data_IF_536242130075
#
_entry.id   IF_536242130075
#
_cell.length_a   1.000
_cell.length_b   1.000
_cell.length_c   1.000
_cell.angle_alpha   90.00
_cell.angle_beta   90.00
_cell.angle_gamma   90.00
#
_symmetry.space_group_name_H-M   'P 1'
#
loop_
_entity.id
_entity.type
_entity.pdbx_description
1 polymer ?
#
# COMPACT_ATOMS: atom_id res chain seq x y z
N UNK A 1 19.07 -7.09 22.98
CA UNK A 1 17.75 -7.02 22.11
C UNK A 1 17.14 -5.35 22.14
N UNK A 2 16.87 -5.41 20.94
CA UNK A 2 16.39 -3.69 19.89
C UNK A 2 15.56 -3.35 20.76
N UNK A 3 15.95 -1.83 21.49
CA UNK A 3 14.73 -1.69 22.48
C UNK A 3 13.64 -1.11 21.63
N UNK A 4 12.15 -1.96 21.41
CA UNK A 4 11.16 -1.12 20.82
C UNK A 4 11.00 0.51 20.70
N UNK A 5 11.40 0.98 21.70
CA UNK A 5 11.13 2.58 21.93
C UNK A 5 11.94 3.28 20.90
N UNK A 6 13.05 2.80 19.92
CA UNK A 6 13.31 3.11 18.72
C UNK A 6 12.70 3.78 17.70
N UNK A 7 12.18 2.95 17.49
CA UNK A 7 11.16 3.33 16.17
C UNK A 7 10.36 4.68 16.29
N UNK A 8 10.15 4.25 17.09
CA UNK A 8 8.85 5.70 17.61
C UNK A 8 9.51 7.33 17.53
N UNK A 9 10.50 6.94 18.61
CA UNK A 9 11.36 8.22 18.76
C UNK A 9 12.23 8.35 17.28
N UNK A 10 12.49 7.73 16.72
CA UNK A 10 12.84 7.86 15.53
C UNK A 10 11.87 8.50 14.19
N UNK A 11 10.55 8.07 14.86
CA UNK A 11 9.65 8.47 13.43
C UNK A 11 9.47 10.16 14.38
N UNK A 12 9.35 10.59 15.71
CA UNK A 12 8.84 11.80 16.39
C UNK A 12 9.89 12.30 15.87
N UNK A 13 11.12 12.24 15.94
CA UNK A 13 12.30 12.89 15.79
C UNK A 13 11.94 13.62 14.02
N UNK A 14 11.88 12.28 12.99
CA UNK A 14 11.24 12.81 11.96
C UNK A 14 10.50 13.58 11.08
N UNK A 15 9.54 13.60 12.07
CA UNK A 15 8.09 14.40 12.15
C UNK A 15 7.95 15.79 12.69
N UNK A 16 8.83 16.05 13.73
CA UNK A 16 9.68 17.64 14.30
C UNK A 16 10.23 18.07 12.91
N UNK A 17 11.34 17.09 12.76
CA UNK A 17 11.92 18.07 11.82
C UNK A 17 11.48 18.26 10.34
N UNK A 18 10.80 17.58 9.91
CA UNK A 18 10.12 17.98 8.78
C UNK A 18 8.70 18.60 8.69
N UNK A 19 7.83 18.94 9.97
CA UNK A 19 7.67 20.08 10.40
C UNK A 19 7.87 21.30 10.35
N UNK A 20 9.21 21.43 11.02
CA UNK A 20 10.23 22.92 10.59
C UNK A 20 10.42 22.84 9.61
N UNK A 21 10.64 21.97 8.80
CA UNK A 21 11.41 22.00 7.44
C UNK A 21 10.22 22.67 6.35
N UNK A 22 8.62 22.46 6.71
CA UNK A 22 7.91 22.67 5.86
C UNK A 22 7.36 24.50 6.96
N UNK A 23 7.62 24.55 7.77
CA UNK A 23 7.39 25.96 8.47
C UNK A 23 8.15 26.81 8.13
N UNK A 24 9.87 26.49 7.68
CA UNK A 24 10.41 27.76 7.04
C UNK A 24 10.74 27.26 5.74
N UNK A 25 9.55 26.95 4.87
CA UNK A 25 9.66 26.77 3.87
C UNK A 25 10.49 26.51 2.81
N UNK A 26 11.93 25.41 3.79
CA UNK A 26 12.87 24.82 3.00
C UNK A 26 12.36 23.52 2.09
N UNK A 27 10.82 23.10 2.43
CA UNK A 27 10.43 21.63 1.66
C UNK A 27 9.30 22.21 1.42
N UNK A 28 8.64 22.26 0.52
CA UNK A 28 6.77 22.41 0.38
C UNK A 28 5.97 21.73 1.03
N UNK A 29 5.08 21.91 1.85
CA UNK A 29 4.12 21.41 2.48
C UNK A 29 3.98 19.80 1.41
N UNK A 30 3.63 18.68 2.27
CA UNK A 30 2.82 17.55 1.36
C UNK A 30 1.20 18.04 0.74
N UNK A 31 1.14 18.83 0.56
CA UNK A 31 -0.33 19.04 -0.25
C UNK A 31 0.59 20.02 -1.47
N UNK A 32 1.28 20.97 -1.27
CA UNK A 32 2.10 21.90 -2.42
C UNK A 32 2.90 20.44 -3.01
N UNK A 33 3.34 19.69 -2.84
CA UNK A 33 4.40 18.65 -3.31
C UNK A 33 3.67 17.50 -4.06
N UNK A 34 2.01 17.23 -3.52
CA UNK A 34 0.88 16.87 -4.23
C UNK A 34 0.31 17.34 -5.63
N UNK A 35 -0.09 18.26 -5.34
CA UNK A 35 -0.97 19.67 -6.30
C UNK A 35 0.11 19.50 -7.36
N UNK A 36 1.67 20.01 -6.42
CA UNK A 36 2.85 19.83 -8.15
C UNK A 36 2.68 18.60 -8.88
N UNK A 37 2.41 17.73 -8.51
CA UNK A 37 2.50 16.09 -9.03
C UNK A 37 1.09 15.95 -9.16
N UNK A 38 0.04 16.53 -8.64
CA UNK A 38 -1.22 16.24 -10.03
C UNK A 38 -1.18 16.86 -10.89
N UNK A 39 -0.81 18.46 -10.94
CA UNK A 39 -0.67 19.38 -11.95
C UNK A 39 0.57 18.83 -13.02
N UNK A 40 1.37 17.75 -12.98
CA UNK A 40 2.52 17.45 -14.06
C UNK A 40 1.98 16.23 -14.38
N UNK A 41 0.59 15.50 -14.02
CA UNK A 41 0.45 14.06 -14.60
C UNK A 41 -0.98 14.19 -15.01
N UNK A 42 -1.59 15.54 -14.81
CA UNK A 42 -3.08 15.44 -14.71
C UNK A 42 -3.99 15.20 -15.99
N UNK A 43 -3.33 14.56 -17.35
CA UNK A 43 -4.05 14.08 -18.62
C UNK A 43 -2.97 12.49 -18.25
N UNK A 44 -2.43 12.33 -17.54
CA UNK A 44 -1.94 10.68 -17.39
C UNK A 44 -2.49 10.16 -16.17
N UNK A 45 -2.88 10.88 -14.98
CA UNK A 45 -3.40 10.70 -13.70
C UNK A 45 -3.65 8.85 -13.52
N UNK A 46 -4.76 8.66 -14.29
CA UNK A 46 -4.98 7.14 -14.31
C UNK A 46 -3.98 5.89 -14.79
N UNK A 47 -3.00 6.77 -15.51
CA UNK A 47 -1.87 5.65 -16.00
C UNK A 47 -0.88 5.71 -14.85
N UNK A 48 -0.48 7.12 -14.62
CA UNK A 48 0.26 6.95 -13.26
C UNK A 48 -0.12 5.96 -11.96
N UNK A 49 -1.37 6.06 -11.95
CA UNK A 49 -1.97 5.08 -10.97
C UNK A 49 -1.76 3.61 -11.16
N UNK A 50 -2.12 3.25 -12.21
CA UNK A 50 -1.71 1.70 -12.82
C UNK A 50 -0.41 1.45 -12.76
N UNK A 51 0.41 2.83 -13.37
CA UNK A 51 1.88 1.89 -13.01
C UNK A 51 2.66 1.79 -11.85
N UNK A 52 2.05 2.57 -10.68
CA UNK A 52 2.36 2.78 -9.21
C UNK A 52 1.71 1.08 -8.75
N UNK A 53 0.58 0.72 -8.90
CA UNK A 53 0.56 -0.45 -8.52
C UNK A 53 0.67 -1.69 -9.35
N UNK A 54 0.78 -1.27 -10.43
CA UNK A 54 1.89 -2.54 -11.62
C UNK A 54 2.98 -2.41 -10.77
N UNK A 55 3.90 -1.71 -10.95
CA UNK A 55 4.66 -1.99 -9.90
C UNK A 55 5.00 -2.58 -8.68
N UNK A 56 4.07 -2.22 -7.86
CA UNK A 56 3.64 -2.98 -6.45
C UNK A 56 2.95 -3.90 -6.77
N UNK A 57 2.58 -4.65 -7.53
CA UNK A 57 2.21 -5.78 -7.56
C UNK A 57 2.96 -7.06 -8.37
N UNK A 58 4.04 -6.72 -8.80
CA UNK A 58 5.37 -7.59 -9.17
C UNK A 58 6.01 -7.88 -7.88
N UNK A 59 6.56 -9.39 -7.79
CA UNK A 59 6.88 -9.84 -6.77
C UNK A 59 8.39 -9.10 -6.88
N UNK A 60 8.71 -9.14 -5.72
CA UNK A 60 9.96 -8.27 -5.33
C UNK A 60 10.39 -6.95 -5.49
N UNK A 61 9.28 -6.05 -6.45
CA UNK A 61 9.23 -5.02 -6.74
C UNK A 61 8.53 -4.58 -6.11
N UNK A 62 7.47 -4.69 -5.28
CA UNK A 62 6.21 -4.42 -4.93
C UNK A 62 7.20 -4.61 -2.56
N UNK A 63 8.37 -4.92 -2.72
CA UNK A 63 8.53 -4.50 -1.36
C UNK A 63 9.66 -3.28 -1.33
N UNK A 64 9.92 -3.19 -2.43
CA UNK A 64 11.01 -1.51 -2.44
C UNK A 64 9.86 -0.47 -2.81
N UNK A 65 8.91 -0.41 -3.37
CA UNK A 65 7.84 0.47 -3.77
C UNK A 65 6.43 0.38 -3.27
N UNK A 66 6.09 1.09 -2.22
CA UNK A 66 4.89 1.05 -1.55
C UNK A 66 4.15 2.12 -1.84
N UNK A 67 3.74 0.70 -3.38
CA UNK A 67 2.26 1.47 -3.78
C UNK A 67 0.75 1.54 -3.42
N UNK A 68 0.68 1.16 -2.51
CA UNK A 68 -1.08 1.56 -1.88
C UNK A 68 -0.88 2.10 -1.09
N UNK A 69 0.20 3.25 -0.81
CA UNK A 69 0.56 3.88 0.34
C UNK A 69 -0.13 5.60 -1.20
N UNK A 70 0.72 4.97 -1.79
CA UNK A 70 0.79 6.31 -2.68
C UNK A 70 -0.67 6.27 -3.75
N UNK A 71 -0.69 5.67 -4.20
CA UNK A 71 -1.71 5.04 -5.14
C UNK A 71 -3.34 5.96 -3.89
N UNK A 72 -3.84 5.50 -2.65
CA UNK A 72 -4.58 6.47 -1.76
C UNK A 72 -4.53 7.51 -1.50
N UNK A 73 -2.88 7.88 -1.16
CA UNK A 73 -2.99 9.20 -1.23
C UNK A 73 -2.94 10.46 -2.83
N UNK A 74 -2.82 9.86 -3.64
CA UNK A 74 -3.26 10.26 -5.44
C UNK A 74 -4.58 10.62 -5.05
N UNK A 75 -5.67 9.28 -4.74
CA UNK A 75 -6.66 9.58 -5.23
C UNK A 75 -7.90 10.32 -4.26
N UNK A 76 -7.03 10.63 -2.39
CA UNK A 76 -8.09 11.26 -1.69
C UNK A 76 -7.56 12.90 -2.81
N UNK A 77 -6.53 13.24 -2.81
CA UNK A 77 -6.23 14.82 -3.33
C UNK A 77 -6.67 14.72 -4.82
N UNK A 78 -7.03 13.73 -5.36
CA UNK A 78 -7.82 14.49 -6.72
C UNK A 78 -9.05 14.66 -6.87
N UNK A 79 -9.79 13.89 -5.54
CA UNK A 79 -11.26 14.74 -5.11
C UNK A 79 -12.14 14.21 -6.67
N UNK A 80 -11.78 12.90 -6.67
CA UNK A 80 -12.44 11.98 -7.93
C UNK A 80 -14.14 12.14 -7.74
N UNK A 81 -14.59 12.70 -9.01
CA UNK A 81 -16.09 12.38 -9.18
C UNK A 81 -16.63 10.76 -9.23
N UNK A 82 -17.67 10.91 -9.50
CA UNK A 82 -18.36 9.52 -9.30
C UNK A 82 -17.66 8.71 -10.81
N UNK A 83 -17.90 9.32 -11.96
CA UNK A 83 -17.29 8.67 -13.25
C UNK A 83 -15.60 7.92 -12.70
N UNK A 84 -14.94 9.36 -12.08
CA UNK A 84 -13.22 8.70 -12.12
C UNK A 84 -13.58 7.43 -11.52
N UNK A 85 -14.32 7.52 -10.11
CA UNK A 85 -13.82 6.34 -9.31
C UNK A 85 -13.81 5.36 -10.28
N UNK A 86 -14.88 4.87 -10.79
CA UNK A 86 -15.21 3.74 -12.46
C UNK A 86 -13.53 3.32 -13.04
N UNK A 87 -13.10 4.95 -13.14
CA UNK A 87 -11.85 4.99 -14.16
C UNK A 87 -11.15 4.42 -13.18
N UNK A 88 -10.48 4.84 -12.44
CA UNK A 88 -9.65 4.34 -10.87
C UNK A 88 -9.54 2.84 -10.52
N UNK A 89 -11.11 2.23 -10.48
CA UNK A 89 -11.29 1.22 -10.53
C UNK A 89 -10.71 0.08 -11.31
N UNK A 90 -11.33 0.63 -12.50
CA UNK A 90 -10.97 -0.03 -13.86
C UNK A 90 -8.85 -0.02 -13.77
N UNK A 91 -8.56 1.00 -13.96
CA UNK A 91 -7.15 1.35 -13.89
C UNK A 91 -6.51 0.51 -12.77
N UNK A 92 -6.90 0.11 -11.75
CA UNK A 92 -6.63 -0.65 -10.61
C UNK A 92 -6.74 -1.97 -10.30
N UNK A 93 -7.43 -2.11 -11.04
CA UNK A 93 -7.71 -3.45 -11.73
C UNK A 93 -7.01 -4.32 -12.61
N UNK A 94 -6.92 -3.95 -14.01
CA UNK A 94 -6.29 -3.68 -14.98
C UNK A 94 -4.21 -4.01 -14.51
N UNK A 95 -3.89 -3.19 -13.19
CA UNK A 95 -2.65 -3.23 -12.97
C UNK A 95 -2.57 -4.47 -11.98
N UNK A 96 -3.60 -4.99 -11.21
CA UNK A 96 -3.12 -5.65 -10.05
C UNK A 96 -3.42 -7.14 -11.14
N UNK A 97 -4.24 -7.02 -12.13
CA UNK A 97 -4.49 -8.13 -13.24
C UNK A 97 -3.19 -8.64 -13.94
N UNK A 98 -2.83 -7.34 -14.34
CA UNK A 98 -1.59 -7.62 -15.00
C UNK A 98 -0.37 -7.87 -14.42
N UNK A 99 -0.13 -7.11 -13.03
CA UNK A 99 1.08 -7.82 -11.85
C UNK A 99 1.13 -9.61 -12.08
N UNK A 100 -0.27 -9.90 -11.69
CA UNK A 100 -1.04 -11.16 -11.03
C UNK A 100 -0.47 -12.34 -12.46
N UNK A 101 -0.52 -11.74 -13.94
CA UNK A 101 -0.34 -12.24 -14.98
C UNK A 101 1.64 -12.52 -14.97
N UNK A 102 1.88 -11.37 -14.63
CA UNK A 102 3.47 -11.30 -14.88
C UNK A 102 3.97 -12.24 -13.68
N UNK A 103 3.69 -12.15 -12.38
CA UNK A 103 3.74 -13.12 -11.34
C UNK A 103 3.48 -14.85 -11.61
N UNK A 104 2.15 -15.08 -12.56
CA UNK A 104 2.37 -16.69 -12.84
C UNK A 104 3.19 -17.06 -13.74
N UNK A 105 3.68 -15.67 -15.00
CA UNK A 105 4.56 -16.48 -15.94
C UNK A 105 5.77 -16.52 -15.20
N UNK A 106 6.37 -15.84 -14.17
CA UNK A 106 7.40 -15.60 -13.18
C UNK A 106 7.54 -17.22 -13.28
N UNK A 107 6.69 -17.32 -11.93
CA UNK A 107 6.17 -18.60 -11.14
C UNK A 107 6.41 -19.70 -12.10
N UNK A 108 6.01 -19.75 -13.41
CA UNK A 108 5.62 -21.15 -14.68
C UNK A 108 7.17 -20.93 -15.20
N UNK A 109 7.45 -19.86 -15.40
CA UNK A 109 8.90 -20.19 -16.16
C UNK A 109 10.74 -20.31 -15.43
N UNK A 110 10.36 -19.44 -14.07
CA UNK A 110 11.34 -19.98 -13.22
C UNK A 110 11.08 -20.16 -11.69
N UNK A 111 10.14 -21.09 -11.67
CA UNK A 111 9.50 -21.61 -10.60
C UNK A 111 10.12 -23.47 -10.46
N UNK A 112 10.99 -23.84 -9.43
CA UNK A 112 11.04 -25.08 -8.72
C UNK A 112 10.04 -26.05 -8.71
N UNK A 113 9.41 -26.75 -9.45
CA UNK A 113 8.66 -27.62 -9.45
C UNK A 113 8.86 -28.79 -8.05
N UNK A 114 9.82 -29.07 -7.60
CA UNK A 114 10.36 -29.90 -6.84
C UNK A 114 10.01 -29.43 -5.88
N UNK A 115 9.91 -28.58 -5.21
CA UNK A 115 8.97 -27.85 -3.48
C UNK A 115 7.68 -28.17 -4.05
N UNK A 116 7.66 -29.04 -2.95
CA UNK A 116 5.53 -29.38 -2.46
C UNK A 116 5.46 -28.19 -2.16
N UNK A 117 4.32 -27.49 -2.38
CA UNK A 117 3.94 -26.51 -1.89
C UNK A 117 2.43 -26.82 -1.94
N UNK A 118 1.94 -26.49 -0.41
CA UNK A 118 0.83 -26.82 0.12
C UNK A 118 -0.37 -26.35 -1.47
N UNK A 119 -1.42 -27.08 -1.28
CA UNK A 119 -2.40 -27.27 -2.88
C UNK A 119 -3.35 -25.97 -1.91
N UNK A 120 -2.93 -24.45 -2.70
CA UNK A 120 -3.71 -23.45 -2.75
C UNK A 120 -5.41 -23.47 -3.07
N UNK A 121 -6.13 -23.20 -1.92
CA UNK A 121 -7.72 -23.05 -2.00
C UNK A 121 -7.83 -21.40 -2.90
N UNK A 122 -9.61 -21.79 -3.09
CA UNK A 122 -9.97 -20.01 -2.92
C UNK A 122 -9.99 -19.33 -1.83
N UNK A 123 -9.89 -20.41 -0.54
CA UNK A 123 -10.11 -19.25 0.64
C UNK A 123 -8.47 -18.45 0.48
N UNK A 124 -7.51 -19.20 0.25
CA UNK A 124 -6.56 -18.34 0.60
C UNK A 124 -6.18 -17.20 -0.77
N UNK A 125 -7.10 -17.27 -2.14
CA UNK A 125 -7.20 -16.46 -2.83
C UNK A 125 -7.32 -14.92 -2.19
N UNK A 126 -8.35 -15.35 -1.35
CA UNK A 126 -9.04 -14.62 -0.24
C UNK A 126 -8.31 -13.85 0.95
N UNK A 127 -7.67 -14.63 0.91
CA UNK A 127 -6.43 -14.30 2.40
C UNK A 127 -5.30 -13.39 1.63
N UNK A 128 -4.98 -14.11 0.37
CA UNK A 128 -4.00 -13.38 -0.87
C UNK A 128 -4.53 -11.45 -0.87
N UNK A 129 -5.26 -11.38 -1.47
CA UNK A 129 -6.16 -10.15 -1.72
C UNK A 129 -6.04 -9.35 -0.63
N UNK A 130 -6.13 -9.70 0.31
CA UNK A 130 -5.55 -8.60 1.70
C UNK A 130 -4.73 -8.08 1.55
N UNK A 131 -3.62 -8.16 0.47
CA UNK A 131 -2.07 -7.44 0.45
C UNK A 131 -1.49 -7.95 -0.74
N UNK A 132 -1.02 -6.74 -1.96
CA UNK A 132 -0.82 -6.45 -3.32
C UNK A 132 0.20 -8.03 -3.19
N UNK A 133 1.53 -7.65 -2.26
CA UNK A 133 2.70 -8.76 -2.09
C UNK A 133 2.26 -10.27 -2.07
N UNK A 134 1.22 -9.97 -0.83
CA UNK A 134 0.59 -11.71 -0.72
C UNK A 134 0.12 -12.17 -2.05
N UNK A 135 -0.68 -11.30 -2.65
CA UNK A 135 -1.06 -12.08 -3.88
C UNK A 135 -0.47 -11.82 -4.87
N UNK A 136 0.74 -11.43 -4.84
CA UNK A 136 1.92 -11.49 -5.91
C UNK A 136 2.43 -12.92 -5.30
N UNK A 137 2.88 -12.92 -4.46
CA UNK A 137 3.34 -14.74 -4.06
C UNK A 137 2.34 -15.82 -4.32
N UNK A 138 1.30 -15.88 -4.31
CA UNK A 138 -0.26 -16.49 -4.39
C UNK A 138 0.02 -16.82 -5.93
N UNK A 139 0.23 -16.24 -6.47
CA UNK A 139 0.34 -15.91 -8.39
C UNK A 139 1.80 -16.52 -8.74
N UNK A 140 2.59 -16.74 -8.15
CA UNK A 140 3.85 -16.95 -7.87
C UNK A 140 4.07 -18.70 -8.35
N UNK A 141 3.51 -19.15 -6.83
CA UNK A 141 3.02 -20.38 -6.31
C UNK A 141 1.75 -20.59 -7.05
N UNK A 142 1.17 -20.13 -7.87
CA UNK A 142 0.25 -21.10 -9.05
C UNK A 142 0.90 -21.17 -9.91
N UNK A 143 1.78 -19.96 -10.78
CA UNK A 143 2.51 -20.68 -11.98
C UNK A 143 3.46 -21.82 -11.44
N UNK A 144 4.13 -21.60 -10.26
CA UNK A 144 5.44 -22.75 -10.28
C UNK A 144 4.10 -24.29 -10.43
N UNK A 145 3.30 -23.84 -9.77
CA UNK A 145 2.62 -25.62 -9.83
C UNK A 145 2.13 -25.53 -11.04
N UNK A 146 1.97 -25.01 -12.22
CA UNK A 146 1.32 -25.05 -13.56
C UNK A 146 0.08 -25.02 -13.36
N UNK A 147 -1.03 -24.66 -12.87
CA UNK A 147 -2.23 -24.44 -11.98
C UNK A 147 -3.09 -23.70 -13.73
N UNK A 148 -4.51 -24.04 -13.53
CA UNK A 148 -5.18 -23.17 -15.01
C UNK A 148 -4.68 -21.31 -14.96
N UNK A 149 -4.38 -20.80 -16.09
CA UNK A 149 -4.15 -19.22 -15.48
C UNK A 149 -5.73 -18.55 -15.50
N UNK A 150 -6.13 -19.24 -15.72
CA UNK A 150 -8.34 -18.97 -15.12
C UNK A 150 -8.03 -18.61 -13.84
N UNK A 151 -6.98 -18.84 -13.00
CA UNK A 151 -6.89 -18.15 -11.38
C UNK A 151 -6.67 -16.55 -11.83
N UNK A 152 -5.94 -15.77 -12.55
CA UNK A 152 -5.20 -14.65 -12.81
C UNK A 152 -6.82 -13.96 -13.03
N UNK A 153 -8.11 -14.02 -14.35
CA UNK A 153 -8.86 -13.70 -14.35
C UNK A 153 -9.77 -13.83 -13.20
N UNK A 154 -9.71 -14.65 -12.29
CA UNK A 154 -10.68 -14.43 -10.99
C UNK A 154 -9.87 -13.77 -10.48
N UNK A 155 -8.97 -13.17 -10.02
CA UNK A 155 -8.56 -12.73 -9.41
C UNK A 155 -8.50 -10.77 -9.45
N UNK A 156 -8.52 -11.00 -10.69
CA UNK A 156 -8.87 -9.67 -11.43
C UNK A 156 -10.79 -9.62 -11.24
N UNK A 157 -11.48 -10.53 -11.65
CA UNK A 157 -13.18 -10.27 -11.10
C UNK A 157 -13.02 -10.17 -9.74
N UNK A 158 -12.76 -10.85 -8.53
CA UNK A 158 -12.76 -10.69 -7.05
C UNK A 158 -12.19 -9.14 -6.60
N UNK A 159 -11.33 -8.60 -7.39
CA UNK A 159 -10.42 -7.01 -6.64
C UNK A 159 -11.48 -6.33 -6.92
N UNK A 160 -11.87 -6.39 -8.69
CA UNK A 160 -13.25 -5.17 -9.15
C UNK A 160 -14.10 -4.80 -8.05
N UNK A 161 -14.99 -5.55 -7.19
CA UNK A 161 -15.67 -5.19 -5.49
C UNK A 161 -14.98 -4.61 -4.79
N UNK A 162 -13.56 -5.16 -4.15
CA UNK A 162 -12.59 -5.02 -3.27
C UNK A 162 -12.78 -3.51 -3.41
N UNK A 163 -11.66 -3.26 -5.27
CA UNK A 163 -11.51 -1.59 -4.96
C UNK A 163 -12.12 -0.30 -5.34
N UNK A 164 -13.19 -1.10 -5.95
CA UNK A 164 -14.35 0.20 -5.84
C UNK A 164 -14.83 0.32 -4.37
N UNK A 165 -15.34 -0.92 -3.55
CA UNK A 165 -15.72 -0.54 -2.08
C UNK A 165 -14.61 0.51 -1.22
N UNK A 166 -12.88 0.29 -1.38
CA UNK A 166 -12.20 0.74 -1.23
C UNK A 166 -12.00 2.45 -1.67
N UNK A 167 -11.74 2.41 -3.00
CA UNK A 167 -11.88 3.70 -3.54
C UNK A 167 -13.18 4.81 -3.09
N UNK A 168 -14.14 4.15 -3.08
CA UNK A 168 -15.95 4.99 -3.04
C UNK A 168 -15.35 5.02 -1.66
N UNK A 169 -15.27 4.31 -0.81
CA UNK A 169 -14.81 4.44 0.98
C UNK A 169 -13.87 5.33 1.04
N UNK A 170 -12.50 5.37 0.07
CA UNK A 170 -11.82 6.72 0.68
C UNK A 170 -12.13 7.97 -0.10
N UNK A 171 -12.95 7.70 -1.08
CA UNK A 171 -13.48 9.21 -1.83
C UNK A 171 -14.44 9.85 -0.24
N UNK A 172 -15.23 9.06 0.02
CA UNK A 172 -16.35 9.82 0.83
C UNK A 172 -15.67 10.38 2.39
N UNK A 173 -14.86 9.51 2.64
CA UNK A 173 -13.80 9.96 3.58
C UNK A 173 -12.96 10.66 3.55
N UNK A 174 -12.85 11.47 2.10
CA UNK A 174 -11.51 12.03 1.60
C UNK A 174 -11.00 13.50 2.50
N UNK A 175 -12.33 13.87 2.75
CA UNK A 175 -12.10 15.34 3.86
C UNK A 175 -11.18 15.08 5.33
N UNK A 176 -12.07 13.96 6.07
CA UNK A 176 -11.98 13.77 7.08
C UNK A 176 -10.28 13.06 6.88
N UNK A 177 -9.95 12.60 6.08
CA UNK A 177 -8.59 11.77 6.14
C UNK A 177 -7.69 12.84 5.60
N UNK A 178 -7.76 13.46 4.68
CA UNK A 178 -6.99 14.81 4.62
C UNK A 178 -6.96 15.68 5.52
N UNK A 179 -7.80 16.21 6.34
CA UNK A 179 -7.65 16.96 7.83
C UNK A 179 -6.96 15.74 9.12
N UNK A 180 -7.03 14.64 8.82
CA UNK A 180 -6.50 13.81 9.69
C UNK A 180 -4.98 13.67 9.48
N UNK A 181 -4.46 13.94 8.19
CA UNK A 181 -3.27 14.39 7.60
C UNK A 181 -2.65 14.97 7.70
N UNK A 182 -3.63 16.37 7.29
CA UNK A 182 -2.75 17.84 7.82
C UNK A 182 -2.83 18.31 8.87
N UNK A 183 -3.54 17.47 9.90
CA UNK A 183 -3.34 17.37 11.60
C UNK A 183 -2.23 17.43 12.03
N UNK A 184 -0.87 17.73 11.88
CA UNK A 184 0.42 17.13 12.40
C UNK A 184 0.45 17.50 13.92
N UNK A 185 -0.58 17.87 14.78
CA UNK A 185 -0.88 17.55 15.95
C UNK A 185 -1.40 16.48 16.21
N UNK A 186 -2.16 15.81 15.38
CA UNK A 186 -2.62 14.63 15.43
C UNK A 186 -1.67 13.38 15.22
N UNK A 187 -1.01 13.63 14.19
CA UNK A 187 0.20 12.56 14.23
C UNK A 187 1.21 12.23 15.16
N UNK A 188 1.68 14.01 15.75
CA UNK A 188 2.70 13.87 17.31
C UNK A 188 2.10 13.27 18.41
N UNK A 189 0.56 13.54 18.42
CA UNK A 189 -0.08 12.94 20.15
C UNK A 189 0.02 11.33 19.46
N UNK A 190 -0.60 10.52 18.32
CA UNK A 190 -0.24 9.44 17.87
C UNK A 190 0.65 8.39 18.39
N UNK A 191 1.78 9.14 17.62
CA UNK A 191 3.31 8.82 17.61
C UNK A 191 3.84 8.89 19.22
N UNK A 192 3.11 10.19 19.90
CA UNK A 192 3.83 10.11 21.52
C UNK A 192 3.17 9.30 22.69
N UNK A 193 1.69 8.90 21.95
CA UNK A 193 1.16 7.91 22.62
C UNK A 193 2.08 6.70 22.44
N UNK A 194 2.18 6.17 20.91
CA UNK A 194 3.00 4.94 20.88
C UNK A 194 4.25 5.23 21.61
N UNK A 195 5.18 5.85 21.62
CA UNK A 195 6.38 6.31 22.14
C UNK A 195 6.13 5.84 23.58
N UNK A 196 5.04 6.38 24.14
CA UNK A 196 4.82 6.41 25.68
C UNK A 196 4.29 4.88 25.83
N UNK A 197 3.86 4.23 25.43
CA UNK A 197 3.51 2.42 25.42
C UNK A 197 4.63 1.93 25.26
N UNK A 198 5.50 2.09 24.10
CA UNK A 198 6.89 1.38 23.89
C UNK A 198 7.73 1.80 24.98
N UNK A 199 7.81 2.49 25.75
CA UNK A 199 8.90 2.97 27.03
C UNK A 199 7.93 2.23 27.92
N UNK A 200 6.65 2.78 28.09
CA UNK A 200 6.21 1.47 29.17
C UNK A 200 6.56 -0.14 29.14
N UNK A 201 6.83 -0.84 27.61
CA UNK A 201 6.53 -2.26 27.95
C UNK A 201 7.97 -2.66 27.71
N UNK A 202 9.12 -1.44 27.28
CA UNK A 202 10.67 -1.83 27.19
C UNK A 202 11.07 -2.01 29.15
N UNK A 203 10.72 -0.90 29.70
CA UNK A 203 10.71 -0.38 31.05
C UNK A 203 10.33 -1.72 32.02
N UNK A 204 8.82 -2.15 31.59
CA UNK A 204 8.87 -3.26 32.19
C UNK A 204 9.28 -4.67 32.09
N UNK A 205 9.77 -5.01 30.98
CA UNK A 205 10.84 -5.81 30.13
C UNK A 205 11.74 -6.01 30.97
N UNK A 206 12.87 -4.44 31.01
CA UNK A 206 13.98 -4.52 31.95
C UNK A 206 13.60 -4.51 33.18
N UNK A 207 12.68 -4.10 34.16
CA UNK A 207 12.60 -4.59 35.36
C UNK A 207 12.23 -5.95 35.64
N UNK A 208 12.04 -7.37 34.82
CA UNK A 208 11.31 -7.97 34.60
C UNK A 208 12.84 -8.93 34.49
N UNK A 209 13.90 -8.35 33.91
CA UNK A 209 14.96 -9.56 33.59
C UNK A 209 16.20 -8.73 34.41
N UNK A 210 15.92 -7.68 35.54
CA UNK A 210 16.86 -7.31 36.71
C UNK A 210 16.33 -7.38 37.75
#
# INVERSE_FOLDING_TARGET
>A
MKYSFFLPLSALIALCLLSVLVTYQVIPSGLDLLKSLQSSFNDYFYLLILFIILLESIVYVGFYFPGQFFAVVLVVLSKPQPQDILFLTLAMVVAATLGSCINYLLGRNFGDANKHQPQVSVKSLLVAMIHINSLAFYMFSQGTNHKSPKVVLWAGLLNLPYYLFLIWGTSVLSEQVMQMAENTWFLVIAVSIWLGIALFVDYKKFRATH
#
